data_IF_539662765638
#
_entry.id   IF_539662765638
#
_cell.length_a   1.000
_cell.length_b   1.000
_cell.length_c   1.000
_cell.angle_alpha   90.00
_cell.angle_beta   90.00
_cell.angle_gamma   90.00
#
_symmetry.space_group_name_H-M   'P 1'
#
loop_
_entity.id
_entity.type
_entity.pdbx_description
1 polymer ?
#
# COMPACT_ATOMS: atom_id res chain seq x y z
N UNK A 1 37.95 -12.84 1.16
CA UNK A 1 37.04 -12.67 0.93
C UNK A 1 36.02 -12.19 0.14
N UNK A 2 35.77 -11.20 0.11
CA UNK A 2 34.10 -10.33 0.00
C UNK A 2 32.89 -10.95 -1.38
N UNK A 3 32.23 -11.61 -0.37
CA UNK A 3 30.90 -12.76 -1.02
C UNK A 3 29.93 -11.50 -1.34
N UNK A 4 29.88 -10.90 -2.76
CA UNK A 4 29.20 -9.66 -3.05
C UNK A 4 27.48 -9.43 -2.80
N UNK A 5 27.55 -9.00 -1.90
CA UNK A 5 26.02 -8.21 -1.67
C UNK A 5 25.10 -8.28 -2.97
N UNK A 6 25.27 -7.86 -3.95
CA UNK A 6 24.44 -8.07 -5.56
C UNK A 6 24.04 -9.30 -5.49
N UNK A 7 24.71 -10.49 -5.53
CA UNK A 7 24.14 -11.85 -5.73
C UNK A 7 22.71 -11.89 -4.96
N UNK A 8 22.99 -11.75 -3.50
CA UNK A 8 21.79 -12.02 -2.66
C UNK A 8 20.38 -11.48 -2.65
N UNK A 9 20.42 -9.79 -3.44
CA UNK A 9 19.03 -9.06 -3.74
C UNK A 9 18.43 -9.91 -5.18
N UNK A 10 19.45 -10.00 -5.81
CA UNK A 10 19.37 -10.21 -7.47
C UNK A 10 18.69 -12.12 -7.50
N UNK A 11 19.17 -12.95 -6.40
CA UNK A 11 18.48 -14.30 -5.85
C UNK A 11 17.27 -13.77 -5.76
N UNK A 12 17.17 -13.25 -4.86
CA UNK A 12 15.59 -13.13 -3.96
C UNK A 12 14.53 -12.43 -5.38
N UNK A 13 15.00 -11.40 -5.89
CA UNK A 13 13.93 -11.11 -6.84
C UNK A 13 13.48 -12.00 -7.75
N UNK A 14 14.23 -12.66 -8.19
CA UNK A 14 14.27 -14.00 -9.54
C UNK A 14 13.41 -15.31 -8.54
N UNK A 15 13.61 -15.19 -7.42
CA UNK A 15 12.87 -16.42 -6.73
C UNK A 15 11.29 -15.61 -6.51
N UNK A 16 11.21 -14.59 -6.18
CA UNK A 16 9.93 -13.91 -5.90
C UNK A 16 9.30 -14.12 -7.38
N UNK A 17 9.76 -13.31 -8.49
CA UNK A 17 8.70 -14.29 -10.16
C UNK A 17 9.13 -14.98 -10.49
N UNK A 18 10.33 -15.90 -10.00
CA UNK A 18 9.49 -17.75 -10.63
C UNK A 18 8.28 -18.31 -9.87
N UNK A 19 8.34 -17.77 -7.80
CA UNK A 19 7.40 -18.63 -7.36
C UNK A 19 6.04 -18.12 -7.65
N UNK A 20 6.02 -16.81 -7.96
CA UNK A 20 4.37 -15.81 -8.03
C UNK A 20 3.90 -16.62 -9.78
N UNK A 21 4.94 -16.21 -10.35
CA UNK A 21 5.17 -16.80 -11.91
C UNK A 21 4.04 -18.46 -11.72
N UNK A 22 5.07 -19.34 -10.95
CA UNK A 22 4.63 -20.98 -10.98
C UNK A 22 2.69 -21.07 -10.02
N UNK A 23 2.64 -20.31 -9.25
CA UNK A 23 1.73 -20.32 -8.30
C UNK A 23 0.63 -19.65 -8.97
N UNK A 24 0.70 -18.17 -9.16
CA UNK A 24 -0.63 -17.95 -9.87
C UNK A 24 -0.94 -18.34 -11.40
N UNK A 25 0.04 -18.66 -12.10
CA UNK A 25 -0.38 -19.72 -13.02
C UNK A 25 -1.41 -20.86 -13.45
N UNK A 26 -0.63 -21.81 -12.18
CA UNK A 26 -1.67 -22.83 -11.91
C UNK A 26 -2.97 -22.60 -10.87
N UNK A 27 -2.80 -21.31 -10.72
CA UNK A 27 -4.20 -20.97 -10.31
C UNK A 27 -5.00 -20.35 -11.23
N UNK A 28 -4.86 -20.06 -12.32
CA UNK A 28 -5.63 -19.78 -13.51
C UNK A 28 -6.57 -20.86 -13.58
N UNK A 29 -5.80 -22.36 -13.72
CA UNK A 29 -6.36 -23.56 -14.43
C UNK A 29 -7.29 -24.18 -13.43
N UNK A 30 -7.25 -23.84 -12.42
CA UNK A 30 -8.71 -23.98 -11.18
C UNK A 30 -10.01 -23.16 -11.35
N UNK A 31 -10.93 -24.25 -11.14
CA UNK A 31 -12.47 -23.30 -11.60
C UNK A 31 -12.43 -22.12 -10.79
N UNK A 32 -13.09 -21.56 -11.36
CA UNK A 32 -13.84 -20.69 -10.14
C UNK A 32 -15.23 -20.53 -9.24
N UNK A 33 -14.71 -20.03 -8.16
CA UNK A 33 -16.00 -20.49 -6.82
C UNK A 33 -15.72 -19.39 -5.56
N UNK A 34 -16.52 -19.43 -5.28
CA UNK A 34 -16.99 -18.34 -4.11
C UNK A 34 -15.53 -18.84 -2.75
N UNK A 35 -15.27 -17.63 -2.21
CA UNK A 35 -14.57 -17.82 -1.21
C UNK A 35 -14.65 -17.96 0.17
N UNK A 36 -14.23 -19.67 0.63
CA UNK A 36 -15.32 -19.28 2.17
C UNK A 36 -13.84 -19.22 3.20
N UNK A 37 -14.82 -19.22 4.46
CA UNK A 37 -13.80 -18.48 5.48
C UNK A 37 -12.57 -19.84 5.97
N UNK A 38 -12.72 -21.03 5.17
CA UNK A 38 -11.76 -21.70 5.08
C UNK A 38 -10.13 -21.15 4.65
N UNK A 39 -11.04 -20.81 3.32
CA UNK A 39 -10.39 -20.34 2.36
C UNK A 39 -9.44 -19.21 2.64
N UNK A 40 -9.61 -18.33 3.95
CA UNK A 40 -8.15 -17.62 4.60
C UNK A 40 -6.78 -18.23 5.53
N UNK A 41 -7.45 -19.27 5.56
CA UNK A 41 -6.51 -20.20 6.31
C UNK A 41 -5.68 -21.01 5.75
N UNK A 42 -5.92 -21.53 4.35
CA UNK A 42 -4.67 -22.51 3.74
C UNK A 42 -3.66 -21.61 3.08
N UNK A 43 -2.46 -22.73 3.26
CA UNK A 43 -1.13 -22.58 2.77
C UNK A 43 -0.68 -22.99 1.73
N UNK A 44 -0.70 -23.03 0.18
CA UNK A 44 -0.27 -24.09 -0.66
C UNK A 44 1.52 -23.72 -0.65
N UNK A 45 2.32 -24.94 -0.47
CA UNK A 45 3.45 -24.78 -0.73
C UNK A 45 4.00 -25.54 -1.93
N UNK A 46 5.24 -25.20 -2.78
CA UNK A 46 5.85 -25.88 -3.51
C UNK A 46 7.55 -25.65 -3.60
N UNK A 47 7.76 -26.89 -3.81
CA UNK A 47 9.54 -27.01 -4.27
C UNK A 47 9.74 -26.70 -5.27
N UNK A 48 10.91 -25.56 -5.54
CA UNK A 48 11.56 -25.13 -6.66
C UNK A 48 13.13 -25.60 -6.89
N UNK A 49 13.44 -26.46 -7.29
CA UNK A 49 14.90 -27.41 -7.36
C UNK A 49 15.23 -26.33 -8.38
N UNK A 50 17.00 -26.22 -8.36
CA UNK A 50 17.55 -25.33 -9.07
C UNK A 50 17.89 -26.25 -10.51
N UNK A 51 17.96 -27.39 -10.49
CA UNK A 51 17.92 -28.55 -11.46
C UNK A 51 16.98 -28.47 -12.26
N UNK A 52 15.71 -28.12 -11.97
CA UNK A 52 14.36 -27.95 -12.33
C UNK A 52 13.71 -29.44 -11.94
N UNK A 53 12.33 -29.70 -12.24
CA UNK A 53 11.64 -30.84 -12.08
C UNK A 53 10.24 -30.72 -13.30
N UNK A 54 9.69 -31.90 -13.06
CA UNK A 54 8.82 -31.72 -14.40
C UNK A 54 7.72 -30.78 -14.30
N UNK A 55 7.32 -29.52 -13.41
CA UNK A 55 6.80 -28.78 -12.96
C UNK A 55 6.91 -27.45 -13.09
N UNK A 56 8.68 -27.19 -13.11
CA UNK A 56 9.39 -26.28 -12.90
C UNK A 56 10.69 -26.46 -13.69
N UNK A 57 10.66 -24.92 -14.72
CA UNK A 57 12.16 -24.70 -15.36
C UNK A 57 13.28 -24.88 -14.79
N UNK A 58 14.16 -25.08 -15.07
CA UNK A 58 15.25 -24.84 -14.34
C UNK A 58 16.40 -23.54 -13.84
N UNK A 59 16.98 -23.52 -12.86
CA UNK A 59 17.23 -22.06 -12.76
C UNK A 59 18.36 -22.07 -11.63
N UNK A 60 19.26 -20.93 -12.16
CA UNK A 60 20.50 -20.14 -11.41
C UNK A 60 20.19 -19.43 -9.83
N UNK A 61 19.12 -19.79 -9.44
CA UNK A 61 19.01 -19.63 -7.46
C UNK A 61 18.87 -20.86 -7.09
N UNK A 62 19.38 -20.77 -5.76
CA UNK A 62 19.39 -21.75 -4.75
C UNK A 62 18.21 -22.63 -4.40
N UNK A 63 18.15 -23.87 -4.66
CA UNK A 63 16.73 -24.08 -4.03
C UNK A 63 16.03 -23.90 -2.96
N UNK A 64 14.72 -23.56 -3.23
CA UNK A 64 13.77 -22.83 -2.22
C UNK A 64 12.56 -23.31 -2.05
N UNK A 65 11.57 -22.86 -1.07
CA UNK A 65 10.11 -23.85 -0.68
C UNK A 65 9.80 -22.51 -0.96
N UNK A 66 8.75 -22.91 -2.06
CA UNK A 66 7.50 -21.35 -2.11
C UNK A 66 5.97 -21.46 -1.22
N UNK A 67 5.42 -20.51 -0.24
CA UNK A 67 4.51 -20.42 0.16
C UNK A 67 3.45 -19.69 -0.20
N UNK A 68 2.40 -19.65 -0.57
CA UNK A 68 1.38 -19.13 -1.15
C UNK A 68 0.37 -19.12 -0.37
N UNK A 69 -0.24 -18.08 0.70
CA UNK A 69 -1.07 -17.91 1.87
C UNK A 69 -2.31 -17.59 1.26
N UNK A 70 -3.91 -18.10 1.22
CA UNK A 70 -5.04 -17.82 0.91
C UNK A 70 -5.11 -17.56 -0.63
N UNK A 71 -4.88 -18.92 -1.65
CA UNK A 71 -4.64 -18.47 -2.70
C UNK A 71 -5.76 -18.03 -3.08
N UNK A 72 -6.79 -18.45 -2.96
CA UNK A 72 -8.04 -18.36 -3.13
C UNK A 72 -8.48 -16.85 -3.34
N UNK A 73 -8.24 -16.59 -2.03
CA UNK A 73 -8.81 -14.94 -1.62
C UNK A 73 -8.09 -14.19 -2.07
N UNK A 74 -7.18 -14.23 -2.12
CA UNK A 74 -5.90 -13.16 -2.98
C UNK A 74 -6.21 -12.99 -4.68
N UNK A 75 -7.10 -14.42 -4.83
CA UNK A 75 -7.25 -14.37 -6.50
C UNK A 75 -8.75 -13.27 -6.27
N UNK A 76 -9.52 -13.62 -5.57
CA UNK A 76 -10.87 -12.88 -5.04
C UNK A 76 -10.81 -11.56 -5.03
N UNK A 77 -9.48 -10.85 -4.09
CA UNK A 77 -9.57 -9.58 -4.40
C UNK A 77 -8.51 -9.04 -5.05
N UNK A 78 -7.77 -9.81 -6.00
CA UNK A 78 -7.40 -8.90 -7.30
C UNK A 78 -8.54 -8.64 -8.23
N UNK A 79 -9.32 -10.16 -8.43
CA UNK A 79 -10.43 -9.40 -9.09
C UNK A 79 -11.03 -8.41 -8.77
N UNK A 80 -11.91 -8.15 -7.46
CA UNK A 80 -12.52 -7.25 -6.61
C UNK A 80 -11.75 -5.47 -6.92
N UNK A 81 -10.33 -6.13 -7.35
CA UNK A 81 -9.67 -4.64 -7.39
C UNK A 81 -9.63 -4.46 -8.91
N UNK A 82 -9.69 -5.79 -9.54
CA UNK A 82 -9.87 -5.20 -11.32
C UNK A 82 -8.77 -5.74 -11.53
N UNK A 83 -7.89 -6.41 -11.61
CA UNK A 83 -6.42 -7.02 -11.75
C UNK A 83 -6.94 -8.42 -12.18
N UNK A 84 -6.26 -8.24 -13.56
CA UNK A 84 -6.30 -9.68 -14.39
C UNK A 84 -5.16 -10.38 -14.01
N UNK A 85 -5.36 -11.58 -13.94
CA UNK A 85 -4.17 -12.72 -13.80
C UNK A 85 -3.08 -12.32 -14.58
N UNK A 86 -3.14 -12.36 -15.87
CA UNK A 86 -2.57 -11.99 -16.83
C UNK A 86 -1.72 -10.71 -16.71
N UNK A 87 -2.36 -9.40 -16.76
CA UNK A 87 -1.62 -8.73 -16.25
C UNK A 87 -0.85 -8.35 -14.88
N UNK A 88 -1.28 -8.78 -13.79
CA UNK A 88 -0.13 -9.39 -12.89
C UNK A 88 0.86 -10.12 -12.85
N UNK A 89 1.06 -11.30 -13.98
CA UNK A 89 1.95 -11.90 -13.97
C UNK A 89 2.68 -10.68 -14.60
N UNK A 90 2.30 -9.95 -15.85
CA UNK A 90 3.04 -9.61 -16.50
C UNK A 90 4.15 -8.52 -15.82
N UNK A 91 3.37 -8.09 -15.01
CA UNK A 91 3.75 -6.36 -14.25
C UNK A 91 5.07 -7.18 -13.10
N UNK A 92 5.03 -8.81 -12.53
CA UNK A 92 5.56 -9.02 -11.43
C UNK A 92 6.58 -9.58 -11.96
N UNK A 93 6.27 -10.49 -13.23
CA UNK A 93 7.30 -11.53 -13.82
C UNK A 93 8.13 -11.52 -14.73
N UNK A 94 7.73 -9.97 -16.01
CA UNK A 94 8.34 -10.05 -17.39
C UNK A 94 9.71 -9.22 -16.93
N UNK A 95 9.50 -7.82 -16.48
CA UNK A 95 10.46 -6.82 -16.21
C UNK A 95 10.48 -7.02 -14.73
N UNK A 96 12.45 -6.45 -14.37
CA UNK A 96 13.22 -6.83 -13.45
C UNK A 96 12.34 -5.93 -12.65
N UNK A 97 12.53 -6.41 -10.95
CA UNK A 97 11.81 -5.65 -9.92
C UNK A 97 13.11 -4.86 -9.85
N UNK A 98 12.68 -3.53 -9.43
CA UNK A 98 13.40 -1.92 -8.68
C UNK A 98 13.22 -2.34 -7.32
N UNK A 99 14.52 -2.29 -6.99
CA UNK A 99 14.93 -2.23 -5.76
C UNK A 99 14.40 -0.38 -4.88
N UNK A 100 13.79 -0.79 -3.76
CA UNK A 100 13.93 0.89 -3.44
C UNK A 100 14.81 1.28 -2.49
N UNK A 101 15.93 2.08 -1.98
CA UNK A 101 16.25 1.90 -1.06
C UNK A 101 16.17 2.78 0.01
N UNK A 102 14.75 2.60 0.43
CA UNK A 102 14.29 3.06 1.37
C UNK A 102 14.12 2.32 2.95
N UNK A 103 15.10 2.14 3.56
CA UNK A 103 14.98 1.44 4.98
C UNK A 103 13.87 2.31 5.65
N UNK A 104 12.73 2.14 5.58
CA UNK A 104 11.76 2.26 6.59
C UNK A 104 12.52 1.72 7.94
N UNK A 105 12.05 2.37 9.32
CA UNK A 105 12.01 2.28 10.62
C UNK A 105 12.30 0.67 11.13
N UNK A 106 11.48 -0.21 10.11
CA UNK A 106 11.31 -1.96 10.18
C UNK A 106 12.61 -2.51 9.41
N UNK A 107 13.37 -2.37 8.85
CA UNK A 107 14.45 -2.43 7.86
C UNK A 107 13.63 -3.25 6.97
N UNK A 108 12.44 -2.99 6.46
CA UNK A 108 12.24 -3.80 5.37
C UNK A 108 12.48 -3.36 4.18
N UNK A 109 13.11 -4.82 3.07
CA UNK A 109 13.25 -4.31 1.84
C UNK A 109 11.92 -4.06 1.26
N UNK A 110 11.95 -3.08 0.28
CA UNK A 110 10.89 -2.95 -0.92
C UNK A 110 11.24 -3.09 -2.41
N UNK A 111 10.40 -3.53 -2.92
CA UNK A 111 10.73 -3.60 -4.56
C UNK A 111 9.21 -3.14 -5.22
N UNK A 112 10.00 -2.50 -6.36
CA UNK A 112 8.54 -1.51 -7.12
C UNK A 112 8.74 -2.62 -8.35
N UNK A 113 7.65 -2.63 -9.13
CA UNK A 113 7.52 -3.47 -10.82
C UNK A 113 7.44 -2.25 -11.20
N UNK A 114 8.11 -2.67 -12.61
CA UNK A 114 8.79 -1.49 -13.39
C UNK A 114 7.82 -0.71 -14.05
N UNK A 115 6.56 -0.90 -14.50
CA UNK A 115 5.17 -0.20 -14.36
C UNK A 115 4.49 0.56 -13.13
N UNK A 116 4.96 0.34 -12.04
CA UNK A 116 5.26 0.75 -10.53
C UNK A 116 3.63 0.52 -10.62
N UNK A 117 3.18 -0.14 -11.03
CA UNK A 117 1.59 -0.17 -10.62
C UNK A 117 1.90 -1.39 -8.57
N UNK A 118 3.09 -2.24 -8.44
CA UNK A 118 2.50 -2.67 -7.00
C UNK A 118 4.18 -2.70 -6.74
N UNK A 119 3.72 -2.50 -5.25
CA UNK A 119 4.87 -2.77 -4.48
C UNK A 119 4.77 -4.33 -3.67
N UNK A 120 5.69 -4.67 -3.66
CA UNK A 120 6.69 -5.84 -2.84
C UNK A 120 7.27 -5.69 -1.50
N UNK A 121 6.61 -5.63 -0.30
CA UNK A 121 7.10 -5.38 0.94
C UNK A 121 7.39 -6.55 1.40
N UNK A 122 8.97 -6.65 1.89
CA UNK A 122 9.16 -7.82 3.01
C UNK A 122 8.39 -7.40 4.46
N UNK A 123 7.99 -8.49 4.77
CA UNK A 123 7.46 -8.81 6.43
C UNK A 123 7.90 -9.54 7.21
N UNK A 124 7.90 -9.18 8.61
CA UNK A 124 8.34 -10.20 9.48
C UNK A 124 6.94 -11.22 9.67
N UNK A 125 7.56 -12.28 10.52
CA UNK A 125 7.29 -13.22 10.42
C UNK A 125 5.45 -13.04 11.08
N UNK A 126 5.49 -11.99 12.36
CA UNK A 126 4.21 -11.93 13.11
C UNK A 126 3.06 -11.20 11.79
N UNK A 127 3.94 -10.03 10.90
CA UNK A 127 3.41 -9.37 10.82
C UNK A 127 2.46 -9.84 9.65
N UNK A 128 3.31 -10.92 8.93
CA UNK A 128 2.16 -12.14 8.08
C UNK A 128 1.39 -13.14 8.68
N UNK A 129 1.13 -13.52 9.55
CA UNK A 129 0.77 -13.96 10.55
C UNK A 129 -0.49 -13.14 10.71
N UNK A 130 -0.24 -12.26 11.37
CA UNK A 130 -1.34 -11.03 11.37
C UNK A 130 -2.50 -10.64 10.17
N UNK A 131 -1.73 -10.56 9.12
CA UNK A 131 -2.73 -10.29 8.30
C UNK A 131 -3.36 -11.55 7.72
N UNK A 132 -2.89 -12.69 7.79
CA UNK A 132 -3.80 -13.76 7.53
C UNK A 132 -5.34 -14.16 8.26
N UNK A 133 -4.71 -13.89 10.05
CA UNK A 133 -5.41 -12.99 10.69
C UNK A 133 -6.74 -12.32 10.37
N UNK A 134 -6.51 -11.14 9.76
CA UNK A 134 -6.74 -9.97 9.11
C UNK A 134 -8.26 -10.11 8.08
N UNK A 135 -7.67 -11.60 6.83
CA UNK A 135 -7.85 -11.42 5.75
C UNK A 135 -9.81 -11.75 5.90
N UNK A 136 -10.50 -12.23 7.01
CA UNK A 136 -11.81 -12.24 6.46
C UNK A 136 -12.52 -10.82 6.78
N UNK A 137 -12.29 -9.62 8.23
CA UNK A 137 -12.85 -8.90 8.15
C UNK A 137 -12.10 -7.54 6.97
N UNK A 138 -10.64 -7.88 6.71
CA UNK A 138 -10.41 -7.15 5.22
C UNK A 138 -11.54 -7.78 4.28
N UNK A 139 -11.84 -8.71 3.95
CA UNK A 139 -12.93 -9.15 2.71
C UNK A 139 -14.53 -8.60 3.57
N UNK A 140 -15.09 -8.30 4.70
CA UNK A 140 -15.86 -7.75 4.97
C UNK A 140 -15.93 -6.16 4.46
N UNK A 141 -15.00 -5.25 4.90
CA UNK A 141 -14.88 -4.33 4.57
C UNK A 141 -14.75 -4.17 3.68
N UNK A 142 -13.95 -4.82 2.14
CA UNK A 142 -14.14 -4.45 0.91
C UNK A 142 -15.29 -4.46 0.22
N UNK A 143 -16.03 -5.69 0.59
CA UNK A 143 -17.68 -5.73 0.22
C UNK A 143 -18.65 -4.58 0.58
N UNK A 144 -18.41 -3.39 2.06
CA UNK A 144 -19.06 -2.71 2.29
C UNK A 144 -18.40 -1.15 2.29
N UNK A 145 -17.44 -1.29 1.64
CA UNK A 145 -16.89 0.06 1.71
C UNK A 145 -15.73 -0.08 0.55
N UNK A 146 -16.26 0.29 -0.92
CA UNK A 146 -15.42 -0.44 -1.96
C UNK A 146 -13.98 1.03 -1.91
N UNK A 147 -14.48 2.21 -1.45
CA UNK A 147 -13.80 3.30 -1.52
C UNK A 147 -12.77 3.46 -0.76
N UNK A 148 -12.64 1.92 0.13
CA UNK A 148 -11.81 1.81 1.48
C UNK A 148 -10.23 2.70 0.99
N UNK A 149 -9.46 3.74 1.66
CA UNK A 149 -7.85 3.95 1.90
C UNK A 149 -6.80 2.69 2.45
N UNK A 150 -7.32 1.86 2.81
CA UNK A 150 -6.70 0.61 3.26
C UNK A 150 -5.91 0.31 2.63
N UNK A 151 -4.84 -0.53 2.58
CA UNK A 151 -4.06 -1.03 1.62
C UNK A 151 -4.40 -2.26 0.81
N UNK A 152 -3.90 -2.16 -0.47
CA UNK A 152 -5.20 -3.38 -1.45
C UNK A 152 -4.32 -4.47 -1.61
N UNK A 153 -4.36 -5.36 -0.82
CA UNK A 153 -3.40 -6.47 -0.95
C UNK A 153 -3.53 -7.52 -2.16
N UNK A 154 -2.70 -7.80 -2.51
CA UNK A 154 -2.65 -8.88 -3.91
C UNK A 154 -2.27 -10.05 -3.56
N UNK A 155 -1.50 -10.27 -2.65
CA UNK A 155 -1.10 -11.41 -2.11
C UNK A 155 -0.17 -11.74 -0.71
N UNK A 156 0.42 -12.68 -0.38
CA UNK A 156 0.70 -12.64 0.75
C UNK A 156 1.60 -14.12 0.53
N UNK A 157 3.34 -14.40 0.34
CA UNK A 157 3.76 -15.13 0.13
C UNK A 157 5.11 -15.48 1.15
N UNK A 158 5.87 -16.46 0.94
CA UNK A 158 6.65 -16.68 1.66
C UNK A 158 7.94 -17.39 1.12
N UNK A 159 9.22 -17.21 0.77
CA UNK A 159 10.42 -18.20 0.28
C UNK A 159 11.29 -18.33 1.02
N UNK A 160 11.16 -20.21 1.47
CA UNK A 160 11.90 -20.66 2.21
C UNK A 160 13.74 -21.09 1.43
N UNK A 161 14.93 -20.44 2.01
CA UNK A 161 15.71 -21.26 1.61
C UNK A 161 16.79 -21.40 2.53
N UNK A 162 17.80 -22.16 2.39
CA UNK A 162 18.98 -22.16 3.51
C UNK A 162 18.58 -21.78 4.69
N UNK A 163 17.08 -22.58 5.54
CA UNK A 163 17.05 -22.03 6.67
C UNK A 163 15.98 -20.88 6.94
N UNK A 164 16.49 -19.73 5.85
CA UNK A 164 16.20 -18.61 6.15
C UNK A 164 14.75 -18.72 5.39
N UNK A 165 13.64 -17.59 5.87
CA UNK A 165 12.35 -17.72 5.64
C UNK A 165 12.10 -16.03 5.32
N UNK A 166 12.18 -15.61 4.45
CA UNK A 166 11.35 -14.44 3.67
C UNK A 166 9.99 -14.42 3.50
N UNK A 167 9.12 -13.29 4.10
CA UNK A 167 7.56 -13.44 3.73
C UNK A 167 7.58 -11.87 2.96
N UNK A 168 6.58 -11.89 2.27
CA UNK A 168 6.51 -11.09 1.57
C UNK A 168 4.78 -10.37 1.24
N UNK A 169 4.84 -9.55 0.72
CA UNK A 169 3.66 -8.58 0.65
C UNK A 169 3.32 -7.91 -1.03
N UNK A 170 2.24 -8.52 -1.47
CA UNK A 170 2.55 -7.25 -2.91
C UNK A 170 0.60 -6.80 -2.50
N UNK A 171 1.27 -5.48 -2.79
CA UNK A 171 0.16 -4.44 -2.34
C UNK A 171 0.12 -3.35 -3.35
N UNK A 172 -0.63 -2.29 -3.73
CA UNK A 172 -0.90 -1.30 -4.64
C UNK A 172 0.57 0.12 -4.35
N UNK A 173 0.71 0.50 -5.42
CA UNK A 173 1.67 1.34 -4.85
C UNK A 173 0.26 2.62 -5.25
N UNK A 174 0.95 3.48 -4.04
CA UNK A 174 -0.06 4.58 -3.51
C UNK A 174 0.21 6.23 -3.91
N UNK A 175 1.65 6.29 -4.76
CA UNK A 175 2.27 7.60 -5.03
C UNK A 175 2.88 6.80 -6.57
N UNK A 176 2.16 7.20 -7.68
CA UNK A 176 2.15 6.70 -8.94
C UNK A 176 4.20 7.37 -9.11
N UNK A 177 4.50 7.46 -9.56
CA UNK A 177 6.17 7.78 -10.14
C UNK A 177 6.15 8.14 -11.55
N UNK A 178 4.98 7.91 -12.65
CA UNK A 178 4.31 8.85 -13.50
C UNK A 178 3.86 10.20 -13.56
N UNK A 179 3.65 10.60 -11.88
CA UNK A 179 3.86 11.76 -11.74
C UNK A 179 4.72 12.75 -10.90
N UNK A 180 5.34 13.64 -11.22
CA UNK A 180 5.81 14.16 -10.11
C UNK A 180 5.00 14.74 -8.72
N UNK A 181 5.57 14.01 -7.54
CA UNK A 181 5.08 14.28 -6.71
C UNK A 181 6.09 15.61 -6.02
N UNK A 182 5.24 16.94 -5.67
CA UNK A 182 5.69 17.76 -5.22
C UNK A 182 6.14 17.91 -3.77
N UNK A 183 5.13 17.46 -2.82
CA UNK A 183 5.43 16.88 -1.46
C UNK A 183 4.90 15.39 -1.24
N UNK A 184 5.55 15.14 -0.11
CA UNK A 184 5.48 13.25 0.28
C UNK A 184 4.70 14.09 1.49
N UNK A 185 4.55 13.30 2.33
CA UNK A 185 3.45 13.53 3.75
C UNK A 185 3.61 11.93 4.31
N UNK A 186 4.32 11.43 5.47
CA UNK A 186 3.68 10.61 6.58
C UNK A 186 3.09 11.12 7.68
N UNK A 187 1.72 11.12 7.50
CA UNK A 187 1.15 12.08 8.95
C UNK A 187 0.12 10.56 9.77
N UNK A 188 0.47 11.19 11.10
CA UNK A 188 -0.19 10.37 12.48
C UNK A 188 -0.93 11.10 13.24
N UNK A 189 -1.52 11.95 12.91
CA UNK A 189 -1.99 12.69 13.51
C UNK A 189 -0.68 13.68 15.20
N UNK A 190 0.26 13.25 15.33
CA UNK A 190 0.88 12.85 16.69
C UNK A 190 2.16 14.48 16.34
N UNK A 191 2.59 14.69 17.46
CA UNK A 191 3.46 15.98 17.83
C UNK A 191 5.20 15.23 17.74
N UNK A 192 5.42 14.50 19.03
CA UNK A 192 6.15 13.81 19.22
C UNK A 192 7.42 13.01 17.99
N UNK A 193 8.33 13.53 17.61
CA UNK A 193 9.50 13.55 16.70
C UNK A 193 8.66 12.81 15.20
N UNK A 194 7.51 13.99 15.12
CA UNK A 194 6.62 13.88 14.04
C UNK A 194 7.71 15.15 12.66
N UNK A 195 8.87 15.12 12.51
CA UNK A 195 9.52 15.85 11.67
C UNK A 195 10.35 15.33 10.96
N UNK A 196 10.99 15.91 9.77
CA UNK A 196 11.73 14.95 8.96
C UNK A 196 13.09 15.11 9.57
N UNK A 197 14.27 14.16 9.11
CA UNK A 197 15.81 13.83 9.84
C UNK A 197 15.83 14.87 8.66
N UNK A 198 17.29 15.63 9.26
CA UNK A 198 17.74 16.32 8.32
C UNK A 198 18.40 15.50 7.36
N UNK A 199 19.02 13.94 7.32
CA UNK A 199 19.01 12.80 6.33
C UNK A 199 17.56 12.84 5.07
N UNK A 200 16.40 12.55 5.70
CA UNK A 200 15.65 12.62 5.20
C UNK A 200 15.28 14.37 3.89
N UNK A 201 15.79 15.21 4.69
CA UNK A 201 15.01 16.70 4.03
C UNK A 201 16.51 16.84 2.78
N UNK A 202 17.32 15.71 3.07
CA UNK A 202 18.73 15.77 1.74
C UNK A 202 18.20 15.21 0.54
N UNK A 203 17.02 14.44 0.39
CA UNK A 203 16.80 13.76 -0.61
C UNK A 203 16.47 14.41 -1.57
N UNK A 204 16.55 14.37 -2.60
CA UNK A 204 15.27 15.07 -4.04
C UNK A 204 14.21 14.69 -4.16
N UNK A 205 13.21 13.72 -3.12
CA UNK A 205 11.89 13.85 -3.10
C UNK A 205 11.79 13.60 -1.55
N UNK A 206 11.98 14.36 -0.57
CA UNK A 206 11.23 13.58 1.14
C UNK A 206 10.16 13.52 1.36
N UNK A 207 10.15 12.57 2.23
CA UNK A 207 8.74 12.08 2.82
C UNK A 207 8.92 13.49 4.38
N UNK A 208 7.76 14.18 4.50
CA UNK A 208 7.40 14.82 5.21
C UNK A 208 6.92 14.64 6.55
N UNK A 209 6.77 15.16 7.56
CA UNK A 209 5.66 14.56 8.78
C UNK A 209 4.88 15.62 8.72
N UNK A 210 3.87 14.99 10.11
CA UNK A 210 2.62 15.96 10.32
C UNK A 210 3.10 17.68 11.04
N UNK A 211 4.71 18.19 11.54
CA UNK A 211 5.04 19.09 12.40
C UNK A 211 5.46 19.83 10.56
N UNK A 212 6.13 19.06 9.89
CA UNK A 212 6.42 19.89 8.50
C UNK A 212 4.87 20.07 7.45
N UNK A 213 4.63 19.51 7.91
CA UNK A 213 3.51 19.96 7.25
C UNK A 213 2.21 20.72 7.74
N UNK A 214 2.05 21.20 8.42
CA UNK A 214 1.54 22.21 9.51
C UNK A 214 2.45 23.24 9.24
N UNK A 215 4.01 23.36 9.36
CA UNK A 215 4.48 24.92 8.81
C UNK A 215 4.38 25.19 7.46
N UNK A 216 4.42 24.43 6.64
CA UNK A 216 4.21 24.33 5.00
C UNK A 216 2.44 24.54 4.36
N UNK A 217 2.10 24.54 5.05
CA UNK A 217 0.80 24.57 4.51
C UNK A 217 -0.47 24.73 4.97
N UNK A 218 -1.50 25.71 5.03
CA UNK A 218 -2.61 26.04 5.78
C UNK A 218 -3.75 25.12 5.15
N UNK A 219 -3.22 23.92 5.10
CA UNK A 219 -4.10 22.74 4.81
C UNK A 219 -4.49 22.68 3.17
N UNK A 220 -5.38 22.09 2.97
CA UNK A 220 -5.36 21.22 1.71
C UNK A 220 -7.14 21.37 1.50
N UNK A 221 -7.76 21.78 0.73
CA UNK A 221 -9.04 22.67 0.82
C UNK A 221 -9.92 21.77 -0.34
N UNK A 222 -10.84 20.98 -0.08
CA UNK A 222 -11.68 20.44 -1.38
C UNK A 222 -13.25 20.83 -1.21
N UNK A 223 -14.14 20.59 -2.33
CA UNK A 223 -15.30 21.18 -2.22
C UNK A 223 -16.16 20.37 -1.34
N UNK A 224 -17.03 20.23 -0.74
CA UNK A 224 -17.83 20.09 0.43
C UNK A 224 -18.29 18.77 0.34
N UNK A 225 -18.60 17.69 -0.90
CA UNK A 225 -19.04 16.74 -0.92
C UNK A 225 -17.88 15.87 -1.45
N UNK A 226 -16.80 16.35 -1.72
CA UNK A 226 -15.41 15.52 -1.70
C UNK A 226 -14.92 15.39 -0.50
N UNK A 227 -14.54 16.46 0.60
CA UNK A 227 -14.77 16.60 1.80
C UNK A 227 -15.24 15.60 2.61
N UNK A 228 -16.39 15.32 2.34
CA UNK A 228 -17.38 14.45 3.38
C UNK A 228 -17.06 13.25 2.81
N UNK A 229 -16.95 12.97 1.52
CA UNK A 229 -16.49 11.28 1.31
C UNK A 229 -15.58 11.30 1.79
N UNK A 230 -14.21 11.70 1.72
CA UNK A 230 -13.15 11.22 1.88
C UNK A 230 -13.09 11.02 3.66
N UNK A 231 -13.31 12.13 4.33
CA UNK A 231 -13.99 12.09 5.83
C UNK A 231 -14.71 10.71 6.27
N UNK A 232 -15.83 10.43 5.29
CA UNK A 232 -16.73 9.63 5.90
C UNK A 232 -15.65 7.93 5.77
N UNK A 233 -15.15 8.01 4.66
CA UNK A 233 -14.23 6.55 4.07
C UNK A 233 -13.00 6.49 4.93
N UNK A 234 -12.33 7.93 5.56
CA UNK A 234 -11.42 7.73 6.74
C UNK A 234 -12.05 7.05 7.93
N UNK A 235 -13.23 7.90 8.39
CA UNK A 235 -14.08 7.57 9.73
C UNK A 235 -14.44 6.14 9.52
N UNK A 236 -14.73 5.25 8.22
CA UNK A 236 -14.91 3.91 8.31
C UNK A 236 -13.89 2.88 8.48
N UNK A 237 -12.72 3.57 7.79
CA UNK A 237 -10.94 2.35 7.89
C UNK A 237 -10.55 2.48 9.25
N UNK A 238 -11.00 3.64 9.71
CA UNK A 238 -10.31 3.55 11.37
C UNK A 238 -11.22 3.05 12.51
N UNK A 239 -12.43 2.98 12.08
CA UNK A 239 -13.25 1.54 12.41
C UNK A 239 -12.67 0.08 12.37
N UNK A 240 -12.35 -0.32 11.04
CA UNK A 240 -11.78 -1.35 10.99
C UNK A 240 -10.02 -1.17 11.61
N UNK A 241 -9.65 -0.54 11.34
CA UNK A 241 -8.32 -0.37 12.11
C UNK A 241 -8.46 -0.91 13.76
N UNK A 242 -9.26 0.13 14.40
CA UNK A 242 -9.60 -0.31 15.55
C UNK A 242 -10.14 -1.58 16.31
N UNK A 243 -10.91 -2.07 15.40
CA UNK A 243 -11.81 -2.91 16.18
C UNK A 243 -10.77 -4.15 15.95
N UNK A 244 -9.48 -4.19 14.91
CA UNK A 244 -8.57 -5.06 14.62
C UNK A 244 -7.42 -4.73 15.57
N UNK A 245 -7.47 -4.04 16.59
CA UNK A 245 -6.37 -2.81 17.74
C UNK A 245 -5.25 -3.03 16.93
N UNK A 246 -5.09 -2.27 15.79
CA UNK A 246 -4.22 -1.93 14.81
C UNK A 246 -4.04 -0.63 15.50
N UNK A 247 -2.56 -0.12 15.46
CA UNK A 247 -2.18 1.17 15.77
C UNK A 247 -1.09 1.83 15.17
N UNK A 248 -0.09 2.95 14.87
CA UNK A 248 0.80 3.59 14.27
C UNK A 248 0.81 3.69 12.88
N UNK A 249 -0.54 2.94 12.22
CA UNK A 249 -0.63 3.76 10.95
C UNK A 249 -0.51 5.11 10.57
N UNK A 250 0.02 5.35 9.29
CA UNK A 250 -0.37 6.62 8.94
C UNK A 250 -0.86 6.82 7.47
N UNK A 251 -1.20 7.97 7.52
CA UNK A 251 -1.71 8.34 5.67
C UNK A 251 -0.81 9.02 5.01
N UNK A 252 -0.01 8.06 4.48
CA UNK A 252 0.55 8.62 3.20
C UNK A 252 0.14 9.47 2.34
N UNK A 253 0.57 10.83 2.45
CA UNK A 253 -0.28 11.67 1.33
C UNK A 253 0.59 11.99 0.40
N UNK A 254 0.66 12.13 -1.26
CA UNK A 254 1.41 13.06 -2.05
C UNK A 254 0.27 14.14 -2.87
N UNK A 255 1.61 14.88 -2.60
CA UNK A 255 0.91 16.05 -3.44
C UNK A 255 1.23 16.59 -4.62
N UNK A 256 0.72 16.74 -6.28
CA UNK A 256 1.00 16.93 -7.16
C UNK A 256 0.66 18.58 -7.65
N UNK A 257 1.21 19.59 -7.72
CA UNK A 257 1.03 20.84 -7.70
C UNK A 257 1.11 21.12 -9.57
N UNK A 258 -0.30 21.45 -9.74
CA UNK A 258 -0.82 21.83 -11.03
C UNK A 258 -0.14 22.63 -12.31
N UNK A 259 1.08 22.91 -12.92
CA UNK A 259 1.48 24.14 -13.31
C UNK A 259 0.33 24.81 -14.30
N UNK A 260 0.19 26.37 -13.84
CA UNK A 260 -0.63 27.16 -14.47
C UNK A 260 -0.41 27.54 -16.22
N UNK A 261 0.88 26.98 -15.92
CA UNK A 261 2.25 27.74 -17.26
C UNK A 261 2.30 26.83 -18.14
N UNK A 262 1.48 25.70 -18.21
CA UNK A 262 1.63 25.19 -19.71
C UNK A 262 0.40 25.23 -20.54
N UNK A 263 0.50 25.95 -21.05
CA UNK A 263 -1.02 26.13 -22.01
C UNK A 263 -0.50 24.84 -23.10
N UNK A 264 -1.94 24.44 -23.77
CA UNK A 264 -1.79 23.04 -24.65
C UNK A 264 -0.46 23.44 -25.96
N UNK A 265 -0.25 22.38 -25.90
CA UNK A 265 1.37 22.00 -26.67
C UNK A 265 2.72 22.37 -26.16
N UNK A 266 2.86 21.11 -25.90
CA UNK A 266 3.93 20.37 -26.38
C UNK A 266 4.27 18.81 -25.50
N UNK A 267 3.65 17.95 -25.75
CA UNK A 267 4.57 16.36 -25.33
C UNK A 267 5.42 16.15 -26.30
N UNK A 268 6.69 16.12 -25.82
CA UNK A 268 8.15 16.16 -26.56
C UNK A 268 7.92 14.45 -26.47
N UNK A 269 7.19 13.84 -27.34
CA UNK A 269 7.34 12.48 -27.72
C UNK A 269 9.13 11.84 -27.94
N UNK A 270 9.88 11.84 -27.23
CA UNK A 270 10.64 10.67 -27.40
C UNK A 270 10.90 9.42 -27.51
N UNK A 271 10.73 8.92 -28.78
CA UNK A 271 10.47 7.63 -29.27
C UNK A 271 9.96 6.43 -28.33
N UNK A 272 9.30 5.77 -29.07
CA UNK A 272 9.44 4.34 -29.85
C UNK A 272 8.76 3.07 -29.16
N UNK A 273 7.40 3.77 -28.23
CA UNK A 273 6.18 2.67 -27.86
C UNK A 273 4.94 3.23 -27.95
N UNK A 274 3.83 2.84 -28.48
CA UNK A 274 2.44 3.67 -28.05
C UNK A 274 2.20 2.78 -26.51
N UNK A 275 2.40 3.13 -25.34
CA UNK A 275 1.97 2.67 -24.49
C UNK A 275 0.24 2.96 -24.41
N UNK A 276 -0.66 2.20 -24.39
CA UNK A 276 -1.49 2.12 -24.62
C UNK A 276 -2.04 2.55 -23.21
N UNK A 277 -3.25 3.63 -23.44
CA UNK A 277 -2.91 4.80 -22.67
C UNK A 277 -3.48 4.27 -20.84
N UNK A 278 -1.83 5.32 -19.96
CA UNK A 278 -1.92 4.42 -18.75
C UNK A 278 -3.25 5.21 -17.83
N UNK A 279 -4.31 4.19 -17.63
CA UNK A 279 -4.99 4.45 -16.41
C UNK A 279 -4.31 4.09 -15.54
N UNK A 280 -4.07 4.92 -14.52
CA UNK A 280 -3.67 4.67 -13.04
C UNK A 280 -5.02 4.32 -12.74
N UNK A 281 -4.97 2.91 -12.79
CA UNK A 281 -6.44 1.96 -12.70
C UNK A 281 -6.81 1.96 -11.24
N UNK A 282 -5.98 2.50 -10.27
CA UNK A 282 -6.07 2.24 -8.89
C UNK A 282 -6.19 3.07 -7.76
N UNK A 283 -6.17 4.33 -8.16
CA UNK A 283 -6.07 5.88 -7.28
C UNK A 283 -7.72 5.72 -7.08
N UNK A 284 -8.49 5.15 -6.18
CA UNK A 284 -9.63 4.91 -5.96
C UNK A 284 -10.07 6.41 -5.64
N UNK A 285 -8.91 7.30 -5.25
CA UNK A 285 -9.63 9.01 -4.94
C UNK A 285 -10.89 9.38 -5.37
N UNK A 286 -10.90 9.13 -6.82
CA UNK A 286 -11.65 10.23 -7.57
C UNK A 286 -13.27 9.32 -8.01
N UNK A 287 -12.81 7.90 -7.58
CA UNK A 287 -14.13 6.87 -7.97
C UNK A 287 -14.76 6.91 -6.45
N UNK A 288 -13.63 7.56 -5.19
CA UNK A 288 -14.53 7.42 -3.88
C UNK A 288 -15.58 8.97 -4.01
N UNK A 289 -14.96 9.41 -4.85
CA UNK A 289 -15.96 10.67 -4.61
C UNK A 289 -17.64 10.66 -5.12
N UNK A 290 -17.78 10.39 -6.55
CA UNK A 290 -18.73 10.72 -7.31
C UNK A 290 -20.01 9.61 -6.41
N UNK A 291 -21.16 10.69 -6.66
CA UNK A 291 -22.42 9.63 -6.31
C UNK A 291 -23.09 9.45 -7.77
N UNK A 292 -24.08 8.69 -7.10
CA UNK A 292 -25.12 8.05 -8.62
C UNK A 292 -26.02 9.00 -8.99
N UNK A 293 -25.29 10.19 -9.65
CA UNK A 293 -26.29 11.16 -10.33
C UNK A 293 -25.44 11.39 -11.61
N UNK A 294 -25.81 11.55 -13.01
CA UNK A 294 -26.25 11.86 -14.09
C UNK A 294 -24.84 12.92 -14.49
N UNK A 295 -23.66 12.97 -13.62
CA UNK A 295 -22.65 13.63 -13.97
C UNK A 295 -21.28 12.26 -14.24
N UNK A 296 -21.71 11.47 -14.19
CA UNK A 296 -20.82 10.35 -14.87
C UNK A 296 -20.05 10.61 -16.19
N UNK A 297 -20.66 11.39 -17.18
CA UNK A 297 -20.38 11.87 -18.56
C UNK A 297 -19.46 13.21 -18.70
N UNK A 298 -19.36 13.74 -17.54
CA UNK A 298 -18.78 15.46 -17.94
C UNK A 298 -17.65 15.20 -17.06
N UNK A 299 -17.03 14.38 -16.74
CA UNK A 299 -15.12 14.60 -16.09
C UNK A 299 -14.55 13.18 -15.90
N UNK A 300 -15.15 12.54 -17.45
CA UNK A 300 -13.84 11.17 -17.71
C UNK A 300 -13.15 12.26 -18.51
N UNK A 301 -12.14 13.46 -17.88
CA UNK A 301 -11.03 13.44 -18.43
C UNK A 301 -10.04 12.28 -18.07
N UNK A 302 -9.47 11.87 -19.03
CA UNK A 302 -7.51 11.41 -19.21
C UNK A 302 -6.67 11.89 -18.13
N UNK A 303 -7.37 13.43 -17.86
CA UNK A 303 -6.19 14.46 -17.25
C UNK A 303 -5.97 14.42 -15.62
N UNK A 304 -6.55 13.35 -14.58
CA UNK A 304 -6.52 13.32 -13.49
C UNK A 304 -5.69 12.49 -12.86
N UNK A 305 -5.46 10.67 -14.16
CA UNK A 305 -4.75 10.21 -13.32
C UNK A 305 -4.97 9.34 -12.40
N UNK A 306 -6.53 8.83 -11.82
CA UNK A 306 -7.01 8.85 -10.52
C UNK A 306 -7.00 9.69 -8.60
N UNK A 307 -5.60 10.78 -8.81
CA UNK A 307 -5.93 11.93 -7.81
C UNK A 307 -7.14 12.37 -7.20
N UNK A 308 -7.25 12.85 -6.26
CA UNK A 308 -8.23 13.58 -5.45
C UNK A 308 -8.01 15.45 -6.09
N UNK A 309 -8.86 15.72 -7.01
CA UNK A 309 -8.65 17.36 -6.83
C UNK A 309 -8.57 17.94 -5.58
N UNK A 310 -7.95 19.00 -5.33
CA UNK A 310 -7.59 20.01 -4.28
C UNK A 310 -7.10 21.13 -4.81
N UNK A 311 -7.18 22.20 -3.53
CA UNK A 311 -7.01 23.50 -3.57
C UNK A 311 -5.95 23.88 -2.33
N UNK A 312 -4.46 24.74 -2.86
CA UNK A 312 -4.08 25.59 -1.48
C UNK A 312 -5.05 26.54 -1.33
N UNK A 313 -5.01 26.86 0.15
CA UNK A 313 -5.55 28.84 0.72
C UNK A 313 -5.05 29.96 -0.50
N UNK A 314 -3.93 29.94 -1.60
CA UNK A 314 -3.77 30.33 -2.35
C UNK A 314 -4.70 30.11 -4.24
N UNK A 315 -5.44 29.11 -3.77
CA UNK A 315 -6.29 28.64 -5.26
C UNK A 315 -5.18 28.28 -6.05
N UNK A 316 -3.89 27.75 -5.60
CA UNK A 316 -3.46 26.66 -6.78
C UNK A 316 -3.97 25.49 -6.68
N UNK A 317 -4.00 25.20 -7.74
CA UNK A 317 -5.00 23.32 -8.51
C UNK A 317 -4.11 22.57 -7.98
N UNK A 318 -4.07 21.41 -7.05
CA UNK A 318 -3.50 20.94 -6.81
C UNK A 318 -4.16 19.24 -7.03
N UNK A 319 -3.20 17.96 -7.29
CA UNK A 319 -3.89 16.52 -7.45
C UNK A 319 -3.59 15.86 -6.58
N UNK A 320 -3.99 15.41 -5.34
CA UNK A 320 -3.54 14.42 -4.22
C UNK A 320 -4.08 13.35 -4.26
N UNK A 321 -2.86 12.34 -3.92
CA UNK A 321 -2.83 11.18 -3.55
C UNK A 321 -2.70 10.10 -2.41
N UNK A 322 -3.56 9.55 -1.74
CA UNK A 322 -3.69 9.66 -0.37
C UNK A 322 -3.82 7.82 -0.25
N UNK A 323 -3.41 6.84 0.85
CA UNK A 323 -3.51 5.84 1.42
C UNK A 323 -2.95 5.57 2.60
N UNK A 324 -3.69 4.64 3.76
CA UNK A 324 -3.18 4.30 5.17
C UNK A 324 -2.12 3.69 4.49
N UNK A 325 -1.33 3.35 5.60
CA UNK A 325 -0.14 2.52 5.44
C UNK A 325 0.10 1.93 6.78
N UNK A 326 1.15 1.06 6.57
CA UNK A 326 1.83 0.66 7.80
C UNK A 326 0.90 -0.67 8.85
N UNK A 327 -0.49 -1.02 8.57
CA UNK A 327 -1.33 -1.60 9.09
C UNK A 327 -1.44 -3.09 9.85
N UNK A 328 -0.31 -3.30 8.99
CA UNK A 328 -0.03 -4.92 9.84
C UNK A 328 0.91 -4.97 11.54
N UNK A 329 0.63 -3.72 11.86
CA UNK A 329 1.42 -3.51 13.46
C UNK A 329 0.11 -3.43 14.35
N UNK A 330 -0.11 -4.61 15.04
CA UNK A 330 -1.34 -4.98 15.53
C UNK A 330 -0.49 -4.77 17.44
N UNK A 331 -1.74 -4.19 18.02
CA UNK A 331 -1.61 -3.66 19.48
C UNK A 331 -1.49 -4.98 20.44
N UNK A 332 -2.32 -5.81 20.36
CA UNK A 332 -2.49 -7.07 20.95
C UNK A 332 -1.09 -7.63 21.10
N UNK A 333 0.23 -7.57 20.01
CA UNK A 333 1.23 -8.18 19.93
C UNK A 333 2.51 -7.49 21.18
N UNK A 334 2.02 -5.75 20.95
CA UNK A 334 2.99 -4.61 21.29
C UNK A 334 2.61 -5.29 23.28
N UNK A 335 1.59 -5.23 23.65
CA UNK A 335 1.04 -5.58 24.71
C UNK A 335 1.61 -6.95 25.11
N UNK A 336 1.43 -8.02 24.33
CA UNK A 336 1.87 -9.16 24.85
C UNK A 336 3.51 -9.13 25.26
N UNK A 337 4.33 -8.38 24.50
CA UNK A 337 5.61 -7.79 24.78
C UNK A 337 6.44 -6.99 25.73
N UNK A 338 5.17 -6.00 25.71
CA UNK A 338 5.09 -5.18 27.21
C UNK A 338 4.61 -6.13 28.23
N UNK A 339 3.46 -7.17 28.55
CA UNK A 339 3.39 -8.02 29.47
C UNK A 339 4.49 -8.93 29.96
N UNK A 340 5.05 -9.60 28.95
CA UNK A 340 6.25 -10.43 28.89
C UNK A 340 7.43 -9.67 29.75
N UNK A 341 7.81 -8.10 29.77
CA UNK A 341 8.78 -7.64 30.17
C UNK A 341 8.03 -6.89 31.46
N UNK A 342 6.96 -6.89 31.39
CA UNK A 342 6.53 -6.55 32.74
C UNK A 342 6.08 -7.34 33.98
N UNK A 343 5.52 -8.62 33.59
CA UNK A 343 5.47 -10.01 34.24
C UNK A 343 7.05 -10.08 35.10
N UNK A 344 7.74 -9.38 34.03
CA UNK A 344 9.73 -9.56 35.34
C UNK A 344 9.72 -8.32 36.14
N UNK A 345 8.55 -7.28 35.91
CA UNK A 345 8.65 -5.66 36.88
C UNK A 345 7.38 -5.36 36.60
N UNK A 346 6.26 -5.40 37.75
CA UNK A 346 5.76 -5.07 38.21
C UNK A 346 3.75 -4.83 37.48
N UNK A 347 2.89 -5.83 38.13
CA UNK A 347 1.49 -5.77 37.69
C UNK A 347 0.84 -4.50 37.51
N UNK A 348 -0.12 -4.15 36.67
CA UNK A 348 -0.77 -3.14 36.62
C UNK A 348 -2.15 -2.89 34.84
N UNK A 349 -2.88 -3.83 35.57
CA UNK A 349 -3.84 -4.07 34.72
C UNK A 349 -4.83 -2.57 34.85
N UNK A 350 -5.77 -2.37 33.67
CA UNK A 350 -6.44 -1.67 33.74
C UNK A 350 -6.35 -0.29 32.94
N UNK A 351 -5.59 0.04 31.96
CA UNK A 351 -5.60 1.14 30.88
C UNK A 351 -5.45 0.67 29.16
N UNK A 352 -6.12 -0.66 29.26
CA UNK A 352 -5.96 -1.21 27.65
C UNK A 352 -6.57 -0.92 26.77
N UNK A 353 -7.59 -0.50 26.94
CA UNK A 353 -9.05 -0.49 25.89
C UNK A 353 -9.25 0.98 25.21
N UNK A 354 -8.70 2.16 25.43
CA UNK A 354 -8.59 3.58 25.11
C UNK A 354 -7.61 3.58 24.27
N UNK A 355 -6.08 2.74 24.46
CA UNK A 355 -5.06 2.88 23.23
C UNK A 355 -5.91 3.16 21.70
N UNK A 356 -6.21 2.14 21.20
CA UNK A 356 -6.51 2.18 19.69
C UNK A 356 -8.03 2.91 19.52
N UNK A 357 -9.01 3.37 20.26
CA UNK A 357 -9.69 3.99 19.90
C UNK A 357 -8.93 6.13 20.42
N UNK A 358 -8.25 5.92 21.09
CA UNK A 358 -7.60 7.28 21.24
C UNK A 358 -6.41 7.54 20.02
N UNK A 359 -5.91 6.46 19.85
CA UNK A 359 -5.22 6.81 18.36
C UNK A 359 -6.04 7.12 17.16
N UNK A 360 -7.12 6.63 16.71
CA UNK A 360 -7.82 6.36 15.92
C UNK A 360 -8.58 7.85 15.35
N UNK A 361 -9.25 8.15 17.26
CA UNK A 361 -9.66 10.14 17.10
C UNK A 361 -8.75 10.72 16.94
N UNK A 362 -7.65 10.91 17.38
CA UNK A 362 -6.39 11.53 17.28
C UNK A 362 -6.53 11.99 15.93
N UNK A 363 -5.97 10.39 15.06
CA UNK A 363 -5.97 10.59 13.77
C UNK A 363 -6.41 11.33 12.92
N UNK A 364 -7.82 10.90 12.96
CA UNK A 364 -9.03 11.66 12.26
C UNK A 364 -9.65 12.85 12.55
N UNK A 365 -9.04 13.52 14.00
CA UNK A 365 -9.34 14.83 13.90
C UNK A 365 -8.16 15.69 13.59
N UNK A 366 -6.89 15.31 12.93
CA UNK A 366 -5.74 15.74 12.73
C UNK A 366 -5.97 15.63 11.24
N UNK A 367 -6.71 15.15 10.75
CA UNK A 367 -6.62 14.50 9.39
C UNK A 367 -8.30 16.17 8.87
N UNK A 368 -9.20 15.48 9.37
CA UNK A 368 -10.08 16.46 9.51
C UNK A 368 -10.21 17.67 10.04
N UNK A 369 -9.15 18.48 10.15
CA UNK A 369 -9.09 19.95 11.17
C UNK A 369 -7.63 20.43 10.66
N UNK A 370 -6.92 19.92 10.47
CA UNK A 370 -4.94 20.20 10.23
C UNK A 370 -5.18 20.27 8.49
N UNK A 371 -4.90 18.74 8.55
CA UNK A 371 -4.76 18.37 6.95
C UNK A 371 -5.65 18.60 5.80
N UNK A 372 -6.94 18.25 5.87
CA UNK A 372 -8.05 18.52 4.56
C UNK A 372 -9.01 19.61 5.70
N UNK A 373 -10.12 20.85 4.14
CA UNK A 373 -10.89 21.62 4.62
C UNK A 373 -11.54 21.76 3.57
N UNK A 374 -12.54 22.09 4.08
CA UNK A 374 -13.69 22.59 3.19
C UNK A 374 -13.68 24.15 2.12
N UNK A 375 -13.72 24.22 1.61
CA UNK A 375 -13.53 25.59 0.92
C UNK A 375 -15.23 26.29 0.98
N UNK A 376 -15.15 27.09 1.68
CA UNK A 376 -15.79 27.84 2.52
C UNK A 376 -16.59 29.04 0.90
N UNK A 377 -17.85 28.87 0.76
CA UNK A 377 -18.67 29.72 -0.35
C UNK A 377 -18.53 30.88 0.49
N UNK A 378 -17.92 31.92 -0.30
CA UNK A 378 -18.57 33.03 0.14
C UNK A 378 -19.57 33.29 -0.61
#
# INVERSE_FOLDING_TARGET
>A
MLVSTETTSSALKGAIQLGIGYTVGNLTSKPDRDVLMQDFYVVESVFLPSEGSNLTPAHHYPDFRFKTYAPLAFRYFRELFGIKPDDYLYSICKEPLIELSNPGASGSLFYLTSDDEFIIKTVQHKEAEFLQKLLPGYYMNLNQNPRTLLPKFYGLYCIQSGGINIRLVVMNNVLPRSLKMHYKYDLKGSTYKRRASRKEREKACPTYKDLDFVDMHDGLYFDTETYNALMKTLQRDCRVLESFKIMDYSLLLGVHVLDQGHREGDVNIVDGKRTVGQKVLYSTAMESIQGDGKAAEALTTDDTMGGIPAKTHRDEKLLIFLGIIDILQSYRFMKKLEHSWKALVYDGDTVSVHRPSFYANRFLKFMGSRVFRKIQRK
#
